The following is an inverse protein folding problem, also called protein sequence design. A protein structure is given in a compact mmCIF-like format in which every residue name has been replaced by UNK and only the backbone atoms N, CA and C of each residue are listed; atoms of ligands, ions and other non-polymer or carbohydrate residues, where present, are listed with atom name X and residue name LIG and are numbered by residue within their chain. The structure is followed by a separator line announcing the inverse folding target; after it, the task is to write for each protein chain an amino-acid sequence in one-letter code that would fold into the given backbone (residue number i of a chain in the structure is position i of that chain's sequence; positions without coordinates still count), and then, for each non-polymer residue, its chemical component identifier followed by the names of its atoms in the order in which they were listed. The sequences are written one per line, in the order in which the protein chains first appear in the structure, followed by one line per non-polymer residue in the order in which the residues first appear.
data_IF_448307069215
#
_entry.id   IF_448307069215
#
_cell.length_a   1.000
_cell.length_b   1.000
_cell.length_c   1.000
_cell.angle_alpha   90.00
_cell.angle_beta   90.00
_cell.angle_gamma   90.00
#
_symmetry.space_group_name_H-M   'P 1'
#
loop_
_entity.id
_entity.type
_entity.pdbx_description
1 polymer ?
#
# COMPACT_ATOMS: atom_id res chain seq x y z
N UNK A 1 40.86 -10.18 16.05
CA UNK A 1 41.35 -9.52 14.42
C UNK A 1 40.81 -10.75 13.85
N UNK A 2 39.35 -10.35 13.32
CA UNK A 2 38.74 -11.21 12.71
C UNK A 2 37.47 -11.08 11.20
N UNK A 3 38.12 -10.57 10.79
CA UNK A 3 37.46 -10.03 9.36
C UNK A 3 36.47 -10.80 8.97
N UNK A 4 35.30 -10.51 9.27
CA UNK A 4 33.76 -11.58 8.92
C UNK A 4 33.50 -11.27 7.55
N UNK A 5 34.36 -11.75 6.57
CA UNK A 5 34.35 -11.71 4.96
C UNK A 5 32.43 -11.77 4.34
N UNK A 6 31.96 -10.84 4.58
CA UNK A 6 31.08 -9.93 4.37
C UNK A 6 30.83 -9.71 2.44
N UNK A 7 30.29 -10.55 1.74
CA UNK A 7 30.44 -10.23 0.06
C UNK A 7 29.38 -8.83 -0.19
N UNK A 8 30.28 -8.45 -0.96
CA UNK A 8 29.88 -6.72 -1.48
C UNK A 8 28.81 -6.67 -1.89
N UNK A 9 28.03 -7.73 -2.90
CA UNK A 9 26.70 -7.52 -3.81
C UNK A 9 25.42 -8.37 -3.22
N UNK A 10 24.64 -7.65 -3.70
CA UNK A 10 22.95 -8.19 -3.00
C UNK A 10 22.84 -8.81 -4.75
N UNK A 11 21.39 -10.07 -4.52
CA UNK A 11 21.13 -10.40 -5.97
C UNK A 11 20.75 -9.07 -6.95
N UNK A 12 20.91 -8.85 -8.50
CA UNK A 12 21.04 -7.93 -8.89
C UNK A 12 21.56 -6.85 -8.81
N UNK A 13 22.44 -6.64 -8.28
CA UNK A 13 23.53 -5.23 -7.89
C UNK A 13 24.54 -5.53 -9.10
N UNK A 14 24.80 -6.52 -9.26
CA UNK A 14 26.37 -6.57 -10.11
C UNK A 14 25.53 -7.37 -11.46
N UNK A 15 25.00 -5.85 -12.48
CA UNK A 15 24.71 -6.43 -14.12
C UNK A 15 26.02 -5.79 -14.66
N UNK A 16 27.09 -6.10 -14.43
CA UNK A 16 28.39 -5.80 -15.06
C UNK A 16 29.00 -7.11 -15.79
N UNK A 17 28.51 -7.48 -16.52
CA UNK A 17 29.23 -8.58 -17.26
C UNK A 17 30.49 -8.18 -18.22
N UNK A 18 31.44 -8.65 -18.21
CA UNK A 18 32.81 -8.02 -18.56
C UNK A 18 33.06 -9.00 -19.84
N UNK A 19 32.75 -8.69 -20.41
CA UNK A 19 33.10 -10.20 -21.96
C UNK A 19 34.86 -10.69 -21.56
N UNK A 20 35.78 -9.50 -21.21
CA UNK A 20 37.37 -9.90 -20.88
C UNK A 20 37.73 -10.43 -19.92
N UNK A 21 37.47 -10.33 -18.75
CA UNK A 21 37.68 -10.62 -17.32
C UNK A 21 36.78 -12.00 -17.16
N UNK A 22 35.42 -12.27 -18.00
CA UNK A 22 34.56 -13.11 -17.47
C UNK A 22 35.06 -14.92 -19.00
N UNK A 23 35.91 -14.29 -19.64
CA UNK A 23 36.51 -15.49 -21.00
C UNK A 23 37.31 -16.37 -19.97
N UNK A 24 37.06 -17.09 -18.83
CA UNK A 24 37.82 -18.34 -18.27
C UNK A 24 37.01 -19.22 -18.18
N UNK A 25 37.55 -20.11 -17.65
CA UNK A 25 36.97 -21.60 -17.68
C UNK A 25 35.58 -21.45 -16.24
N UNK A 26 36.00 -20.86 -14.99
CA UNK A 26 34.50 -20.59 -14.14
C UNK A 26 33.95 -19.57 -14.62
N UNK A 27 34.00 -18.97 -15.28
CA UNK A 27 33.17 -18.07 -15.87
C UNK A 27 32.21 -18.88 -17.03
N UNK A 28 32.72 -19.33 -17.40
CA UNK A 28 32.21 -19.40 -18.75
C UNK A 28 30.72 -21.00 -18.23
N UNK A 29 31.75 -21.71 -17.56
CA UNK A 29 30.37 -22.74 -16.86
C UNK A 29 29.95 -22.67 -15.55
N UNK A 30 29.07 -21.50 -16.15
CA UNK A 30 27.96 -21.04 -14.77
C UNK A 30 28.74 -19.99 -13.95
N UNK A 31 29.71 -19.61 -13.87
CA UNK A 31 30.52 -18.46 -12.95
C UNK A 31 29.37 -17.10 -13.45
N UNK A 32 29.64 -16.79 -14.52
CA UNK A 32 28.46 -15.88 -14.76
C UNK A 32 26.98 -15.84 -14.75
N UNK A 33 26.48 -16.91 -14.85
CA UNK A 33 25.18 -16.72 -14.51
C UNK A 33 24.91 -16.91 -13.15
N UNK A 34 26.06 -17.09 -12.30
CA UNK A 34 25.83 -17.25 -10.61
C UNK A 34 26.03 -15.50 -10.17
N UNK A 35 26.35 -14.75 -11.12
CA UNK A 35 26.94 -13.34 -11.26
C UNK A 35 24.99 -12.32 -11.09
N UNK A 36 24.39 -13.15 -12.42
CA UNK A 36 23.43 -12.42 -12.74
C UNK A 36 22.05 -12.79 -12.18
N UNK A 37 22.00 -13.91 -11.51
CA UNK A 37 20.89 -14.41 -11.14
C UNK A 37 21.25 -15.13 -9.75
N UNK A 38 19.77 -15.34 -8.91
CA UNK A 38 20.37 -15.84 -7.30
C UNK A 38 19.45 -17.42 -7.32
N UNK A 39 19.32 -18.19 -8.66
CA UNK A 39 18.83 -18.79 -8.82
C UNK A 39 20.08 -19.81 -8.41
N UNK A 40 19.79 -21.69 -8.03
CA UNK A 40 20.81 -22.28 -7.80
C UNK A 40 21.30 -22.61 -9.85
N UNK A 41 21.99 -22.59 -9.77
CA UNK A 41 22.93 -22.92 -11.65
C UNK A 41 24.20 -23.78 -10.87
N UNK A 42 24.00 -24.56 -11.41
CA UNK A 42 25.52 -25.60 -11.35
C UNK A 42 26.57 -25.03 -11.76
N UNK A 43 27.90 -24.57 -11.34
CA UNK A 43 28.56 -24.02 -11.42
C UNK A 43 29.42 -25.18 -11.18
N UNK A 44 31.06 -25.11 -12.19
CA UNK A 44 32.38 -25.57 -11.71
C UNK A 44 33.36 -24.46 -11.44
N UNK A 45 33.83 -24.57 -9.84
CA UNK A 45 34.85 -23.82 -9.22
C UNK A 45 36.03 -24.13 -9.50
N UNK A 46 36.93 -23.25 -9.57
CA UNK A 46 38.52 -23.52 -9.92
C UNK A 46 39.01 -24.78 -9.05
N UNK A 47 38.48 -25.21 -7.61
CA UNK A 47 38.69 -26.31 -7.41
C UNK A 47 38.76 -27.61 -7.87
N UNK A 48 37.69 -27.64 -8.56
CA UNK A 48 37.08 -28.41 -9.05
C UNK A 48 37.96 -28.66 -10.43
N UNK A 49 38.18 -27.83 -11.04
CA UNK A 49 38.73 -27.39 -12.50
C UNK A 49 40.66 -27.95 -11.45
N UNK A 50 41.14 -27.91 -10.84
CA UNK A 50 42.57 -27.93 -10.24
C UNK A 50 42.36 -29.36 -9.91
N UNK A 51 41.37 -30.05 -9.28
CA UNK A 51 41.20 -31.12 -8.98
C UNK A 51 41.42 -32.47 -9.80
N UNK A 52 40.55 -32.15 -11.54
CA UNK A 52 40.76 -33.08 -12.48
C UNK A 52 41.63 -32.49 -13.79
N UNK A 53 42.03 -31.57 -13.89
CA UNK A 53 43.50 -31.24 -14.74
C UNK A 53 44.40 -31.92 -13.89
N UNK A 54 45.01 -32.68 -14.53
CA UNK A 54 46.42 -32.72 -14.30
C UNK A 54 47.52 -31.17 -15.08
N UNK A 55 48.67 -31.53 -13.87
CA UNK A 55 49.52 -30.13 -14.26
C UNK A 55 49.72 -29.84 -15.29
N UNK A 56 49.75 -30.88 -16.41
CA UNK A 56 50.55 -30.97 -18.12
C UNK A 56 49.28 -30.77 -19.16
N UNK A 57 47.91 -30.89 -18.35
CA UNK A 57 46.61 -30.29 -19.12
C UNK A 57 46.62 -29.08 -18.96
N UNK A 58 46.77 -28.70 -17.43
CA UNK A 58 46.58 -26.60 -17.20
C UNK A 58 47.33 -26.23 -18.36
N UNK A 59 48.80 -26.70 -17.97
CA UNK A 59 49.62 -25.85 -19.26
C UNK A 59 49.69 -25.77 -20.62
N UNK A 60 48.72 -26.81 -20.93
CA UNK A 60 47.78 -26.36 -22.12
C UNK A 60 46.97 -25.62 -22.57
N UNK A 61 45.86 -25.16 -21.62
CA UNK A 61 45.22 -24.59 -21.43
C UNK A 61 45.24 -23.08 -22.55
N UNK A 62 44.51 -22.71 -23.01
CA UNK A 62 44.66 -21.30 -24.07
C UNK A 62 43.70 -20.36 -23.08
N UNK A 63 42.39 -20.84 -21.96
CA UNK A 63 41.96 -19.82 -21.53
C UNK A 63 42.25 -20.07 -19.78
N UNK A 64 42.48 -19.15 -19.23
CA UNK A 64 42.60 -19.46 -17.57
C UNK A 64 41.81 -20.11 -17.26
N UNK A 65 41.74 -20.88 -15.95
CA UNK A 65 40.75 -21.38 -15.16
C UNK A 65 40.22 -20.24 -14.56
N UNK A 66 40.10 -19.52 -14.26
CA UNK A 66 39.70 -18.29 -13.53
C UNK A 66 39.47 -18.46 -12.13
N UNK A 67 39.23 -17.53 -11.18
CA UNK A 67 38.74 -17.65 -9.74
C UNK A 67 37.51 -17.75 -9.04
N UNK A 68 37.37 -18.51 -8.21
CA UNK A 68 36.07 -18.84 -7.60
C UNK A 68 35.53 -17.12 -6.48
N UNK A 69 34.31 -16.96 -7.41
CA UNK A 69 33.68 -15.46 -7.29
C UNK A 69 32.18 -16.07 -6.44
N UNK A 70 32.27 -17.11 -5.73
CA UNK A 70 31.10 -17.27 -4.95
C UNK A 70 31.04 -16.79 -3.46
N UNK A 71 32.29 -16.13 -2.74
CA UNK A 71 32.19 -15.51 -1.70
C UNK A 71 31.97 -13.62 -2.00
N UNK A 72 31.82 -13.22 -3.79
CA UNK A 72 31.76 -11.96 -4.08
C UNK A 72 29.99 -11.53 -3.22
N UNK A 73 29.02 -12.29 -3.35
CA UNK A 73 27.81 -11.95 -2.78
C UNK A 73 27.60 -12.53 -1.26
N UNK A 74 26.58 -11.37 -0.75
CA UNK A 74 26.23 -12.13 0.50
C UNK A 74 25.30 -13.21 1.23
N UNK A 75 25.89 -14.28 2.08
CA UNK A 75 24.93 -15.59 1.83
C UNK A 75 23.83 -15.29 2.92
N UNK A 76 22.84 -15.45 2.00
CA UNK A 76 21.39 -15.90 3.00
C UNK A 76 21.26 -17.64 3.08
N UNK A 77 20.90 -18.15 4.82
CA UNK A 77 20.99 -19.38 4.60
C UNK A 77 19.72 -19.93 4.04
N UNK A 78 19.67 -20.64 2.92
CA UNK A 78 18.65 -20.99 2.41
C UNK A 78 17.96 -22.14 3.04
N UNK A 79 16.84 -22.05 3.98
CA UNK A 79 15.98 -23.27 3.99
C UNK A 79 15.57 -24.05 3.22
N UNK A 80 15.22 -25.34 4.08
CA UNK A 80 14.84 -26.71 3.21
C UNK A 80 13.69 -26.71 2.17
N UNK A 81 13.85 -27.66 1.18
CA UNK A 81 12.67 -27.74 -0.05
C UNK A 81 11.48 -27.25 0.19
N UNK A 82 11.09 -25.84 -0.89
CA UNK A 82 9.64 -25.47 -0.73
C UNK A 82 8.89 -26.89 -0.90
N UNK A 83 7.92 -27.35 -0.09
CA UNK A 83 6.63 -27.84 -0.34
C UNK A 83 6.09 -26.84 -0.30
N UNK A 84 4.95 -26.93 -1.38
CA UNK A 84 3.47 -26.64 -1.78
C UNK A 84 2.72 -26.14 -0.99
N UNK A 85 2.75 -25.86 0.48
CA UNK A 85 1.40 -25.20 1.45
C UNK A 85 1.79 -23.23 1.81
N UNK A 86 0.50 -23.14 1.77
CA UNK A 86 -0.01 -22.13 2.20
C UNK A 86 1.23 -21.81 3.23
N UNK A 87 0.93 -19.83 3.18
CA UNK A 87 2.23 -18.88 4.68
C UNK A 87 1.31 -18.51 5.25
N UNK A 88 1.79 -19.33 6.70
CA UNK A 88 1.61 -19.46 7.80
C UNK A 88 2.43 -19.24 9.13
N UNK A 89 2.55 -18.35 9.68
CA UNK A 89 3.75 -18.16 11.09
C UNK A 89 4.98 -18.81 10.84
N UNK A 90 6.26 -17.76 10.68
CA UNK A 90 6.51 -16.64 12.06
C UNK A 90 6.76 -17.35 13.39
N UNK A 91 7.85 -17.91 13.98
CA UNK A 91 8.80 -17.62 15.29
C UNK A 91 10.31 -17.13 14.45
N UNK A 92 10.89 -15.93 14.49
CA UNK A 92 11.49 -14.99 15.23
C UNK A 92 12.31 -15.70 16.33
N UNK A 93 13.30 -15.25 16.06
CA UNK A 93 14.49 -14.37 17.54
C UNK A 93 15.23 -13.66 17.04
N UNK A 94 15.47 -13.44 15.72
CA UNK A 94 16.62 -13.72 15.01
C UNK A 94 16.35 -13.37 13.49
N UNK A 95 16.72 -11.81 12.65
CA UNK A 95 16.12 -11.34 11.71
C UNK A 95 14.83 -11.25 11.35
N UNK A 96 13.51 -11.04 11.89
CA UNK A 96 12.35 -10.98 11.93
C UNK A 96 12.06 -11.05 10.37
N UNK A 97 11.47 -11.88 9.56
CA UNK A 97 10.71 -11.74 8.03
C UNK A 97 9.36 -10.71 8.36
N UNK A 98 9.73 -9.28 7.68
CA UNK A 98 9.17 -8.58 7.41
C UNK A 98 7.76 -9.29 6.35
N UNK A 99 6.44 -9.71 7.30
CA UNK A 99 5.89 -10.13 6.56
C UNK A 99 4.89 -8.99 6.04
N UNK A 100 4.69 -9.14 4.81
CA UNK A 100 3.22 -8.59 3.77
C UNK A 100 1.95 -9.24 4.86
N UNK A 101 1.94 -8.44 6.27
CA UNK A 101 0.37 -8.99 6.54
C UNK A 101 -0.69 -8.30 5.36
N UNK A 102 -1.17 -8.61 4.59
CA UNK A 102 -2.86 -7.81 3.87
C UNK A 102 -3.57 -7.64 5.09
N UNK A 103 -3.65 -7.89 6.44
CA UNK A 103 -4.26 -7.33 7.10
C UNK A 103 -4.10 -8.06 8.27
N UNK A 104 -3.88 -7.28 9.59
CA UNK A 104 -4.03 -7.75 10.93
C UNK A 104 -5.64 -7.92 11.31
N UNK A 105 -6.35 -8.59 10.46
CA UNK A 105 -7.67 -8.57 10.55
C UNK A 105 -8.33 -10.00 10.11
N UNK A 106 -7.16 -10.92 9.49
CA UNK A 106 -7.65 -12.27 9.43
C UNK A 106 -8.11 -13.34 10.34
N UNK A 107 -7.98 -13.41 11.04
CA UNK A 107 -8.07 -14.03 12.88
C UNK A 107 -9.67 -13.59 12.97
N UNK A 108 -10.19 -12.52 12.72
CA UNK A 108 -11.53 -12.57 13.32
C UNK A 108 -12.19 -12.77 11.88
N UNK A 109 -11.53 -12.90 11.04
CA UNK A 109 -12.54 -13.28 9.63
C UNK A 109 -13.05 -15.22 9.87
N UNK A 110 -12.07 -15.87 9.83
CA UNK A 110 -12.06 -17.20 10.41
C UNK A 110 -13.05 -17.76 11.37
N UNK A 111 -13.22 -16.85 12.69
CA UNK A 111 -14.10 -17.05 13.40
C UNK A 111 -16.10 -16.24 13.20
N UNK A 112 -16.22 -16.36 12.22
CA UNK A 112 -17.17 -15.73 11.61
C UNK A 112 -18.69 -16.82 11.47
N UNK A 113 -18.27 -17.99 11.03
CA UNK A 113 -18.96 -19.07 11.10
C UNK A 113 -19.54 -19.58 12.53
N UNK A 114 -20.60 -19.37 13.63
CA UNK A 114 -20.84 -19.55 14.16
C UNK A 114 -21.31 -18.71 15.16
N UNK A 115 -22.62 -17.78 15.39
CA UNK A 115 -23.08 -17.37 16.75
C UNK A 115 -22.38 -16.26 17.79
N UNK A 116 -21.25 -15.43 17.35
CA UNK A 116 -21.33 -14.60 17.91
C UNK A 116 -20.39 -12.93 17.77
N UNK A 117 -21.69 -12.42 17.40
CA UNK A 117 -21.63 -10.67 17.64
C UNK A 117 -20.95 -10.34 18.64
N UNK A 118 -19.69 -10.66 18.57
CA UNK A 118 -18.66 -9.67 19.32
C UNK A 118 -17.87 -8.90 18.80
N UNK A 119 -18.75 -7.42 18.48
CA UNK A 119 -17.73 -6.00 18.27
C UNK A 119 -16.74 -6.13 18.27
N UNK A 120 -15.95 -6.25 17.04
CA UNK A 120 -14.79 -5.91 17.11
C UNK A 120 -15.36 -4.57 17.82
N UNK A 121 -14.49 -4.18 18.99
CA UNK A 121 -14.48 -2.48 19.48
C UNK A 121 -13.73 -2.05 18.56
N UNK A 122 -13.57 -1.67 17.44
CA UNK A 122 -12.61 -0.40 16.39
C UNK A 122 -12.88 1.28 16.48
N UNK A 123 -11.86 1.28 17.74
CA UNK A 123 -11.42 3.04 18.34
C UNK A 123 -12.09 3.98 16.78
N UNK A 124 -13.34 4.32 16.20
CA UNK A 124 -13.37 4.99 15.52
C UNK A 124 -12.71 6.49 15.67
N UNK A 125 -12.46 7.44 14.61
CA UNK A 125 -12.45 9.15 14.63
C UNK A 125 -13.68 9.69 14.68
N UNK A 126 -13.78 11.01 15.30
CA UNK A 126 -15.01 11.39 15.27
C UNK A 126 -15.66 11.68 13.66
N UNK A 127 -14.60 11.78 12.84
CA UNK A 127 -14.70 12.16 11.45
C UNK A 127 -16.01 11.50 10.59
N UNK A 128 -16.64 12.88 9.82
CA UNK A 128 -17.83 12.18 9.19
C UNK A 128 -17.02 12.78 8.01
N UNK A 129 -17.52 11.70 6.85
CA UNK A 129 -17.27 11.30 4.87
C UNK A 129 -18.46 11.69 4.45
N UNK A 130 -18.60 12.63 3.66
CA UNK A 130 -20.40 13.02 3.33
C UNK A 130 -20.01 13.13 1.71
N UNK A 131 -20.79 11.91 1.20
CA UNK A 131 -20.93 11.67 0.14
C UNK A 131 -21.88 11.42 -0.36
N UNK A 132 -22.61 12.23 0.29
CA UNK A 132 -24.07 12.01 -0.37
C UNK A 132 -24.49 12.72 -1.64
N UNK A 133 -23.28 13.34 -2.13
CA UNK A 133 -23.30 14.25 -3.96
C UNK A 133 -22.72 13.47 -4.25
N UNK A 134 -21.67 12.24 -4.47
CA UNK A 134 -20.87 11.36 -5.20
C UNK A 134 -22.40 10.29 -5.65
N UNK A 135 -22.18 10.33 -6.83
CA UNK A 135 -23.09 9.73 -8.13
C UNK A 135 -22.76 8.50 -8.30
N UNK A 136 -21.72 8.02 -8.46
CA UNK A 136 -20.94 6.80 -8.74
C UNK A 136 -21.06 5.70 -7.58
N UNK A 137 -21.50 4.17 -8.23
CA UNK A 137 -21.78 3.18 -7.50
C UNK A 137 -20.08 3.13 -7.03
N UNK A 138 -19.13 2.88 -7.93
CA UNK A 138 -17.44 2.33 -7.93
C UNK A 138 -16.87 3.26 -6.78
N UNK A 139 -17.41 4.98 -6.85
CA UNK A 139 -16.54 5.60 -5.75
C UNK A 139 -17.06 5.43 -4.42
N UNK A 140 -18.33 5.53 -4.84
CA UNK A 140 -18.89 4.97 -3.23
C UNK A 140 -18.20 3.27 -2.84
N UNK A 141 -18.06 2.78 -3.29
CA UNK A 141 -17.33 1.82 -2.89
C UNK A 141 -16.17 1.75 -2.20
N UNK A 142 -15.19 2.83 -2.92
CA UNK A 142 -13.63 2.86 -2.67
C UNK A 142 -13.81 4.06 -1.60
N UNK A 143 -14.60 4.62 -1.29
CA UNK A 143 -14.69 5.66 -0.38
C UNK A 143 -15.54 4.93 0.62
N UNK A 144 -16.14 4.00 0.56
CA UNK A 144 -16.53 3.59 1.82
C UNK A 144 -15.52 2.58 2.53
N UNK A 145 -14.45 1.49 1.42
CA UNK A 145 -13.31 0.69 1.91
C UNK A 145 -12.58 1.83 2.48
N UNK A 146 -12.33 3.02 2.22
CA UNK A 146 -11.49 4.09 2.56
C UNK A 146 -11.15 4.57 4.34
N UNK A 147 -12.84 4.61 3.97
CA UNK A 147 -13.46 5.48 5.61
C UNK A 147 -13.26 3.90 6.56
N UNK A 148 -13.78 2.70 6.37
CA UNK A 148 -13.40 1.95 6.84
C UNK A 148 -12.03 1.26 7.31
N UNK A 149 -11.26 1.66 6.85
CA UNK A 149 -9.59 1.25 6.92
C UNK A 149 -8.69 2.79 7.46
N UNK A 150 -9.67 3.51 7.44
CA UNK A 150 -8.64 4.84 8.25
C UNK A 150 -9.88 5.09 9.52
N UNK A 151 -10.49 4.73 10.10
CA UNK A 151 -11.38 4.31 11.04
C UNK A 151 -12.37 5.82 11.21
N UNK A 152 -12.80 6.21 10.08
CA UNK A 152 -13.55 7.58 9.84
C UNK A 152 -14.95 6.71 10.81
N UNK A 153 -15.56 7.60 11.30
CA UNK A 153 -16.96 7.64 12.76
C UNK A 153 -18.17 7.21 11.54
N UNK A 154 -18.39 8.44 10.67
CA UNK A 154 -19.34 8.18 9.88
C UNK A 154 -19.34 8.02 8.31
N UNK A 155 -20.09 7.44 7.16
CA UNK A 155 -19.53 7.87 5.89
C UNK A 155 -21.34 8.30 5.49
N UNK A 156 -22.00 9.18 5.20
CA UNK A 156 -23.31 9.53 4.33
C UNK A 156 -23.37 9.19 2.75
N UNK A 157 -24.16 8.62 2.99
CA UNK A 157 -24.56 8.71 0.94
C UNK A 157 -26.01 8.83 0.78
N UNK A 158 -26.48 9.48 -0.55
CA UNK A 158 -27.47 9.45 -0.89
C UNK A 158 -28.92 8.30 -0.66
N UNK A 159 -28.31 7.54 -0.88
CA UNK A 159 -29.00 6.42 -0.87
C UNK A 159 -28.51 4.93 -0.61
N UNK A 160 -29.04 4.31 0.56
CA UNK A 160 -28.42 3.53 1.20
C UNK A 160 -28.55 1.87 0.16
N UNK A 161 -29.78 2.31 -0.61
CA UNK A 161 -29.94 1.17 -2.20
C UNK A 161 -28.27 0.92 -2.64
N UNK A 162 -27.74 1.80 -2.71
CA UNK A 162 -26.55 1.22 -3.39
C UNK A 162 -25.19 0.32 -2.97
N UNK A 163 -25.55 0.06 -1.57
CA UNK A 163 -24.85 -1.06 -0.98
C UNK A 163 -24.93 -2.28 -2.19
N UNK A 164 -26.28 -2.65 -2.23
CA UNK A 164 -27.00 -4.03 -3.23
C UNK A 164 -26.68 -3.58 -4.14
N UNK A 165 -25.73 -2.38 -5.02
CA UNK A 165 -25.42 -2.20 -6.74
C UNK A 165 -23.63 -3.53 -6.62
N UNK A 166 -24.03 -4.09 -7.83
CA UNK A 166 -22.75 -5.11 -7.86
C UNK A 166 -21.40 -4.05 -8.05
N UNK A 167 -21.14 -2.95 -8.32
CA UNK A 167 -20.40 -2.36 -9.22
C UNK A 167 -19.99 -1.36 -8.00
N UNK A 168 -20.41 -1.11 -6.47
CA UNK A 168 -20.23 -0.84 -5.52
C UNK A 168 -19.65 -1.83 -4.57
N UNK A 169 -20.41 -3.15 -4.18
CA UNK A 169 -19.92 -4.81 -3.57
C UNK A 169 -18.39 -4.67 -4.12
N UNK A 170 -18.05 -4.12 -5.58
CA UNK A 170 -16.72 -5.18 -6.58
C UNK A 170 -15.62 -4.00 -5.63
N UNK A 171 -15.77 -2.79 -5.23
CA UNK A 171 -14.78 -1.95 -4.86
C UNK A 171 -14.83 -1.87 -3.61
N UNK A 172 -16.36 -2.16 -2.50
CA UNK A 172 -16.19 -1.93 -1.33
C UNK A 172 -15.58 -3.06 -0.70
N UNK A 173 -15.37 -4.24 -0.93
CA UNK A 173 -14.63 -5.67 -0.95
C UNK A 173 -15.29 -5.81 1.15
N UNK A 174 -16.39 -5.74 1.37
CA UNK A 174 -17.31 -5.95 2.53
C UNK A 174 -16.84 -4.96 3.56
N UNK A 175 -16.33 -3.58 3.09
CA UNK A 175 -16.48 -2.70 3.93
C UNK A 175 -17.61 -1.79 4.47
N UNK A 176 -18.89 -2.04 3.62
CA UNK A 176 -19.85 -1.90 3.05
C UNK A 176 -20.65 -2.70 5.10
N UNK A 177 -20.12 -3.92 5.05
CA UNK A 177 -20.45 -5.01 6.50
C UNK A 177 -20.21 -3.75 7.70
N UNK A 178 -18.85 -2.96 7.69
CA UNK A 178 -18.39 -2.47 9.09
C UNK A 178 -18.06 -1.28 9.46
N UNK A 179 -18.26 -0.26 8.03
CA UNK A 179 -18.47 1.16 7.90
C UNK A 179 -19.94 1.53 8.16
N UNK A 180 -19.59 2.61 9.58
CA UNK A 180 -20.93 3.43 9.79
C UNK A 180 -21.39 3.79 9.01
N UNK A 181 -22.85 3.41 8.15
CA UNK A 181 -23.54 4.82 6.74
C UNK A 181 -24.46 5.02 7.17
N UNK A 182 -24.69 6.50 6.54
CA UNK A 182 -25.63 7.22 7.35
C UNK A 182 -26.63 7.44 5.36
N UNK A 183 -27.89 7.57 5.77
CA UNK A 183 -28.62 8.01 4.62
C UNK A 183 -28.83 9.51 5.10
N UNK A 184 -28.38 10.41 3.88
CA UNK A 184 -28.88 11.74 3.93
C UNK A 184 -28.98 12.20 2.13
N UNK A 185 -29.98 12.40 2.08
CA UNK A 185 -30.36 12.89 0.39
C UNK A 185 -30.38 14.08 0.65
N UNK A 186 -29.96 14.78 -0.69
CA UNK A 186 -29.29 15.51 -1.31
C UNK A 186 -30.38 16.77 -1.19
N UNK A 187 -31.66 16.79 -0.88
CA UNK A 187 -32.12 18.19 -0.77
C UNK A 187 -32.09 18.31 1.24
N UNK A 188 -31.88 17.34 1.53
CA UNK A 188 -31.46 17.20 3.29
C UNK A 188 -30.31 17.55 3.83
N UNK A 189 -29.07 17.90 3.07
CA UNK A 189 -27.74 17.96 3.36
C UNK A 189 -27.44 19.52 3.95
N UNK A 190 -28.03 20.42 3.52
CA UNK A 190 -27.91 21.92 4.23
C UNK A 190 -28.60 21.55 5.66
N UNK A 191 -29.37 21.27 6.31
CA UNK A 191 -30.19 20.78 7.28
C UNK A 191 -29.50 20.11 8.02
N UNK A 192 -29.15 18.72 7.64
CA UNK A 192 -27.90 18.33 8.23
C UNK A 192 -26.24 18.54 8.76
N UNK A 193 -26.49 19.11 7.61
CA UNK A 193 -24.92 20.14 7.81
C UNK A 193 -25.02 21.26 9.14
N UNK A 194 -26.06 22.02 9.23
CA UNK A 194 -26.59 22.89 10.07
C UNK A 194 -26.42 22.40 11.74
N UNK A 195 -26.99 20.77 11.60
CA UNK A 195 -27.64 20.02 12.97
C UNK A 195 -26.05 20.07 13.71
N UNK A 196 -25.25 19.20 12.22
CA UNK A 196 -23.74 18.97 12.63
C UNK A 196 -23.01 20.31 13.32
N UNK A 197 -23.27 20.82 13.17
CA UNK A 197 -22.44 22.66 13.03
C UNK A 197 -22.66 22.82 14.58
N UNK A 198 -23.99 22.72 15.11
CA UNK A 198 -24.83 22.91 16.26
C UNK A 198 -23.86 21.47 17.11
N UNK A 199 -24.11 20.35 17.18
CA UNK A 199 -22.71 19.23 17.66
C UNK A 199 -21.74 19.99 17.74
N UNK A 200 -20.88 20.57 17.25
CA UNK A 200 -19.70 21.18 17.54
C UNK A 200 -18.73 20.38 16.26
N UNK A 201 -19.44 20.08 15.61
CA UNK A 201 -18.38 19.63 14.14
C UNK A 201 -17.68 21.24 13.25
N UNK A 202 -16.67 20.84 12.74
CA UNK A 202 -16.59 21.74 11.59
C UNK A 202 -16.57 21.73 10.53
N UNK A 203 -17.44 21.97 9.38
CA UNK A 203 -18.28 21.96 8.19
C UNK A 203 -16.81 22.14 7.04
N UNK A 204 -16.11 21.23 6.57
CA UNK A 204 -14.81 21.56 5.57
C UNK A 204 -15.07 21.22 4.33
N UNK A 205 -15.14 21.46 3.42
CA UNK A 205 -15.20 20.93 1.82
C UNK A 205 -14.34 20.70 1.35
N UNK A 206 -14.19 19.71 0.52
CA UNK A 206 -12.78 19.37 -0.16
C UNK A 206 -13.41 19.86 -1.66
N UNK A 207 -12.69 21.12 -1.82
CA UNK A 207 -13.61 21.93 -2.75
C UNK A 207 -12.08 22.87 -3.37
N UNK A 208 -11.87 23.42 -4.89
CA UNK A 208 -11.46 24.54 -5.41
C UNK A 208 -12.37 25.49 -5.63
N UNK A 209 -12.31 26.54 -4.69
CA UNK A 209 -12.28 27.65 -4.34
C UNK A 209 -11.56 29.18 -4.23
N UNK A 210 -11.95 30.31 -4.61
CA UNK A 210 -11.07 31.38 -4.73
C UNK A 210 -10.71 31.31 -3.00
N UNK A 211 -10.84 31.32 -1.75
CA UNK A 211 -10.80 31.23 -0.81
C UNK A 211 -10.79 29.61 0.07
N UNK A 212 -10.36 28.72 -0.71
CA UNK A 212 -9.90 27.57 -0.31
C UNK A 212 -8.92 27.45 0.07
N UNK A 213 -8.19 26.75 1.53
CA UNK A 213 -6.91 26.54 2.04
C UNK A 213 -6.41 25.27 1.27
N UNK A 214 -5.05 25.70 1.37
CA UNK A 214 -4.14 24.47 0.83
C UNK A 214 -4.00 23.32 1.54
N UNK A 215 -4.28 22.55 1.42
CA UNK A 215 -3.71 20.83 2.22
C UNK A 215 -2.59 20.84 2.34
N UNK A 216 -1.81 21.01 3.12
CA UNK A 216 -0.26 21.30 3.41
C UNK A 216 0.22 20.80 5.09
N UNK A 217 1.10 20.33 5.76
CA UNK A 217 1.69 19.99 7.13
C UNK A 217 1.29 20.90 7.72
N UNK A 218 0.85 22.18 7.60
CA UNK A 218 0.70 22.94 8.83
C UNK A 218 -0.99 23.34 8.62
N UNK A 219 -1.72 22.66 8.13
CA UNK A 219 -3.10 22.75 8.26
C UNK A 219 -3.88 21.63 9.15
N UNK A 220 -4.21 22.45 10.35
CA UNK A 220 -4.70 21.20 11.58
C UNK A 220 -6.10 21.27 11.44
N UNK A 221 -6.45 20.48 11.38
CA UNK A 221 -8.02 19.85 11.48
C UNK A 221 -8.71 19.76 12.62
N UNK A 222 -9.86 20.39 12.99
CA UNK A 222 -9.82 20.02 14.15
C UNK A 222 -10.72 18.48 14.17
N UNK A 223 -10.89 18.07 15.24
CA UNK A 223 -11.16 16.46 16.03
C UNK A 223 -12.77 16.49 15.32
N UNK A 224 -13.31 17.22 15.66
CA UNK A 224 -14.68 17.12 15.37
C UNK A 224 -14.79 17.37 13.63
N UNK A 225 -14.31 17.14 12.45
CA UNK A 225 -14.77 17.33 11.44
C UNK A 225 -15.43 16.66 10.29
N UNK A 226 -16.24 17.30 9.65
CA UNK A 226 -16.80 16.82 8.22
C UNK A 226 -17.17 17.35 7.48
N UNK A 227 -16.40 16.40 6.71
CA UNK A 227 -15.75 16.30 5.19
C UNK A 227 -16.70 15.88 3.94
N UNK A 228 -17.06 17.30 2.97
CA UNK A 228 -18.15 17.63 2.20
C UNK A 228 -17.63 17.25 0.81
N UNK A 229 -17.67 15.81 0.34
CA UNK A 229 -17.39 15.95 -1.61
C UNK A 229 -18.43 16.56 -2.23
N UNK A 230 -17.49 16.64 -3.08
CA UNK A 230 -18.29 17.45 -4.09
C UNK A 230 -18.42 16.27 -5.18
N UNK A 231 -19.71 16.63 -6.46
CA UNK A 231 -20.20 16.00 -7.79
C UNK A 231 -18.56 15.96 -8.66
N UNK A 232 -17.98 14.83 -9.13
CA UNK A 232 -17.27 14.86 -10.14
C UNK A 232 -16.87 15.75 -10.98
N UNK A 233 -18.22 16.33 -11.58
CA UNK A 233 -18.43 17.65 -12.60
C UNK A 233 -18.60 18.73 -12.29
N UNK A 234 -19.57 18.89 -11.35
CA UNK A 234 -20.31 20.47 -10.51
C UNK A 234 -19.57 20.56 -9.17
N UNK A 235 -18.87 19.52 -8.88
CA UNK A 235 -18.43 19.87 -7.91
C UNK A 235 -19.42 20.34 -6.40
N UNK A 236 -19.01 20.89 -5.03
CA UNK A 236 -20.46 20.84 -4.34
C UNK A 236 -20.89 22.43 -4.80
N UNK A 237 -22.23 22.57 -4.80
CA UNK A 237 -23.41 23.77 -5.29
C UNK A 237 -22.98 24.69 -4.04
N UNK A 238 -23.34 26.03 -4.68
CA UNK A 238 -23.24 26.74 -3.83
C UNK A 238 -24.29 27.02 -2.52
N UNK A 239 -25.41 26.52 -2.38
CA UNK A 239 -26.02 26.06 -1.36
C UNK A 239 -25.47 25.43 -0.27
N UNK A 240 -24.58 24.50 -0.82
CA UNK A 240 -23.76 23.84 0.44
C UNK A 240 -22.59 24.90 0.49
N UNK A 241 -22.05 25.51 -0.42
CA UNK A 241 -20.95 26.22 0.21
C UNK A 241 -20.78 26.98 1.13
N UNK A 242 -22.53 27.99 1.25
CA UNK A 242 -22.45 28.54 1.99
C UNK A 242 -22.93 28.78 3.51
N UNK A 243 -22.89 27.11 3.71
CA UNK A 243 -22.86 26.54 5.09
C UNK A 243 -21.37 26.07 5.76
N UNK A 244 -20.48 25.79 4.82
CA UNK A 244 -19.28 25.26 4.99
C UNK A 244 -18.56 26.71 5.68
N UNK A 245 -17.57 25.77 6.67
CA UNK A 245 -16.72 26.67 7.58
C UNK A 245 -15.57 27.30 6.87
N UNK A 246 -15.23 26.21 6.05
CA UNK A 246 -13.71 26.76 4.97
C UNK A 246 -13.89 25.49 3.90
N UNK A 247 -13.18 25.61 2.64
CA UNK A 247 -12.91 24.57 1.58
C UNK A 247 -11.71 24.29 2.01
N UNK A 248 -11.21 23.11 1.46
CA UNK A 248 -9.96 22.39 1.74
C UNK A 248 -9.06 22.40 0.11
N UNK A 249 -8.33 22.85 -0.67
CA UNK A 249 -7.89 22.58 -1.38
C UNK A 249 -6.62 21.38 -1.70
N UNK A 250 -6.86 20.33 -2.78
CA UNK A 250 -4.99 19.99 -3.13
C UNK A 250 -4.49 20.47 -4.29
N UNK A 251 -3.42 21.14 -3.78
CA UNK A 251 -2.75 21.57 -4.77
C UNK A 251 -2.16 20.61 -5.59
N UNK A 252 -2.49 21.05 -7.10
CA UNK A 252 -1.80 20.37 -8.36
C UNK A 252 -1.09 21.24 -9.23
N UNK A 253 -0.28 20.04 -9.43
CA UNK A 253 0.80 20.67 -10.34
C UNK A 253 0.85 19.79 -12.06
N UNK A 254 -0.30 19.37 -12.33
CA UNK A 254 -0.47 18.67 -13.61
C UNK A 254 -1.08 19.50 -14.22
N UNK A 255 -1.25 18.96 -15.53
CA UNK A 255 -1.92 19.69 -16.54
C UNK A 255 -3.63 19.43 -16.71
N UNK A 256 -4.32 18.22 -15.67
CA UNK A 256 -5.40 17.73 -15.61
C UNK A 256 -5.61 18.62 -14.43
N UNK A 257 -7.36 18.84 -14.81
CA UNK A 257 -7.86 20.04 -14.04
C UNK A 257 -8.48 19.86 -12.62
N UNK A 258 -8.59 18.09 -12.56
CA UNK A 258 -9.03 17.59 -10.99
C UNK A 258 -8.52 16.50 -10.77
N UNK A 259 -8.60 15.67 -9.45
CA UNK A 259 -8.41 14.03 -9.38
C UNK A 259 -9.39 13.36 -9.33
N UNK A 260 -9.37 12.17 -9.48
CA UNK A 260 -10.52 11.25 -8.90
C UNK A 260 -10.72 11.99 -7.26
N UNK A 261 -12.53 11.60 -7.20
CA UNK A 261 -12.73 11.84 -6.20
C UNK A 261 -12.48 10.99 -4.89
N UNK A 262 -12.27 9.89 -5.22
CA UNK A 262 -11.87 8.72 -4.06
C UNK A 262 -10.26 9.52 -3.72
N UNK A 263 -9.80 9.57 -4.92
CA UNK A 263 -8.18 9.67 -4.41
C UNK A 263 -8.07 11.21 -3.52
N UNK A 264 -8.80 12.09 -4.18
CA UNK A 264 -8.82 13.27 -3.61
C UNK A 264 -9.50 12.75 -1.97
N UNK A 265 -10.56 12.02 -1.48
CA UNK A 265 -10.89 11.75 -0.65
C UNK A 265 -9.57 11.03 0.44
N UNK A 266 -8.96 10.17 -0.17
CA UNK A 266 -8.13 9.41 0.29
C UNK A 266 -7.11 10.28 1.11
N UNK A 267 -6.71 11.31 0.32
CA UNK A 267 -5.26 12.20 0.38
C UNK A 267 -5.90 12.63 1.85
N UNK A 268 -6.95 13.81 1.44
CA UNK A 268 -7.89 14.54 2.79
C UNK A 268 -7.73 13.80 4.25
N UNK A 269 -8.38 12.42 3.99
CA UNK A 269 -8.66 11.52 5.24
C UNK A 269 -7.54 10.84 5.70
N UNK A 270 -6.71 10.57 4.86
CA UNK A 270 -5.09 10.49 5.57
C UNK A 270 -4.87 11.53 6.30
N UNK A 271 -4.29 12.41 6.11
CA UNK A 271 -3.67 13.81 6.41
C UNK A 271 -4.75 13.93 7.77
N UNK A 272 -6.19 13.95 7.79
CA UNK A 272 -6.96 14.07 9.11
C UNK A 272 -6.87 12.60 9.57
N UNK A 273 -6.09 11.80 9.23
CA UNK A 273 -6.21 10.11 10.39
C UNK A 273 -4.70 10.59 11.02
N UNK A 274 -3.52 11.32 10.18
CA UNK A 274 -2.40 11.23 11.10
C UNK A 274 -2.39 12.32 12.16
N UNK A 275 -3.41 12.71 12.26
CA UNK A 275 -3.71 13.93 13.33
C UNK A 275 -4.61 13.86 14.55
N UNK A 276 -5.41 12.53 14.32
CA UNK A 276 -6.58 11.93 15.44
C UNK A 276 -6.68 10.49 15.22
N UNK A 277 -6.58 9.90 14.66
CA UNK A 277 -6.25 8.52 14.36
C UNK A 277 -5.06 7.40 15.30
#
# INVERSE_FOLDING_TARGET
MGVVDAGKFKSGDAMLWNITEDLNLCGINGGVLLKVSDRDVDVIFEKQWKRYLSLEQQKKLRIPIGEDQKGLWVKHPRGSEVKLETFTGVEEEDASNMLQVKSGTWSTVLDADSQTRSMTNVKRSPLIVMASLVDKPPNLGGICRLCDCLGAGWMTMNDLKVKDDKRFLSVAVTADRWMPLLEVKQDDIVTFLRMKKLEGYSLIGLEQTDNSVELNSKLEFPEKSLIVLGREREGIPAKILSVLDFCVVIKQVGIVRSMNIQTATAVIVHAYSIQHC
#
